data_IF_263426993586
#
_entry.id   IF_263426993586
#
_cell.length_a   1.000
_cell.length_b   1.000
_cell.length_c   1.000
_cell.angle_alpha   90.00
_cell.angle_beta   90.00
_cell.angle_gamma   90.00
#
_symmetry.space_group_name_H-M   'P 1'
#
loop_
_entity.id
_entity.type
_entity.pdbx_description
1 polymer ?
#
# COMPACT_ATOMS: atom_id res chain seq x y z
N UNK A 1 -18.44 -17.82 35.91
CA UNK A 1 -17.67 -16.62 35.98
C UNK A 1 -17.19 -16.65 34.33
N UNK A 2 -18.22 -15.59 33.13
CA UNK A 2 -17.42 -15.83 32.02
C UNK A 2 -16.79 -14.41 32.08
N UNK A 3 -15.41 -14.36 31.40
CA UNK A 3 -14.86 -13.15 31.47
C UNK A 3 -15.07 -12.91 29.89
N UNK A 4 -15.94 -11.81 29.70
CA UNK A 4 -16.44 -11.19 28.21
C UNK A 4 -15.11 -10.00 27.93
N UNK A 5 -14.33 -10.32 27.27
CA UNK A 5 -13.17 -9.23 26.64
C UNK A 5 -13.97 -8.88 25.52
N UNK A 6 -14.34 -7.28 25.47
CA UNK A 6 -14.81 -6.47 24.79
C UNK A 6 -13.48 -5.84 23.74
N UNK A 7 -12.89 -6.18 22.53
CA UNK A 7 -12.05 -5.48 21.79
C UNK A 7 -12.64 -4.90 20.82
N UNK A 8 -12.45 -3.45 21.14
CA UNK A 8 -12.77 -2.21 20.42
C UNK A 8 -13.12 -2.48 19.11
N UNK A 9 -14.02 -2.58 17.91
CA UNK A 9 -14.27 -2.02 16.69
C UNK A 9 -13.38 -1.57 15.85
N UNK A 10 -12.56 -1.74 15.05
CA UNK A 10 -12.06 -0.68 14.12
C UNK A 10 -12.94 -1.33 12.67
N UNK A 11 -13.45 -0.28 12.06
CA UNK A 11 -15.00 -0.07 11.26
C UNK A 11 -14.62 -1.00 9.87
N UNK A 12 -13.99 -2.24 10.17
CA UNK A 12 -13.42 -2.95 8.80
C UNK A 12 -13.50 -4.57 8.80
N UNK A 13 -14.72 -5.21 10.02
CA UNK A 13 -14.12 -6.72 10.12
C UNK A 13 -15.68 -6.99 10.87
N UNK A 14 -16.49 -7.90 10.28
CA UNK A 14 -17.74 -8.14 10.47
C UNK A 14 -17.45 -9.56 11.44
N UNK A 15 -18.47 -9.91 12.58
CA UNK A 15 -18.39 -10.30 13.94
C UNK A 15 -17.89 -11.44 13.48
N UNK A 16 -16.92 -11.69 14.39
CA UNK A 16 -16.97 -13.61 14.81
C UNK A 16 -16.92 -13.91 16.14
N UNK A 17 -18.11 -14.38 16.34
CA UNK A 17 -18.02 -14.87 18.06
C UNK A 17 -18.03 -16.37 18.04
N UNK A 18 -16.74 -16.58 18.95
CA UNK A 18 -16.60 -18.19 19.37
C UNK A 18 -17.26 -18.32 20.73
N UNK A 19 -17.71 -19.17 20.45
CA UNK A 19 -17.93 -20.03 21.77
C UNK A 19 -17.58 -21.23 22.21
N UNK A 20 -16.56 -21.14 23.67
CA UNK A 20 -16.16 -22.80 23.88
C UNK A 20 -16.62 -23.07 25.10
N UNK A 21 -16.56 -24.05 25.02
CA UNK A 21 -17.38 -25.08 26.06
C UNK A 21 -15.99 -25.78 26.93
N UNK A 22 -15.88 -25.94 28.69
CA UNK A 22 -15.02 -25.65 29.49
C UNK A 22 -14.54 -27.44 29.46
N UNK A 23 -13.29 -28.04 29.29
CA UNK A 23 -12.79 -28.53 30.28
C UNK A 23 -11.56 -28.86 30.00
N UNK A 24 -9.91 -28.35 30.31
CA UNK A 24 -9.03 -28.62 30.16
C UNK A 24 -8.03 -28.87 28.87
N UNK A 25 -7.60 -27.82 28.33
CA UNK A 25 -6.48 -27.57 27.66
C UNK A 25 -5.95 -25.85 27.97
N UNK A 26 -5.89 -25.44 28.69
CA UNK A 26 -5.16 -24.07 28.75
C UNK A 26 -3.58 -24.22 29.22
N UNK A 27 -2.87 -24.22 28.31
CA UNK A 27 -1.48 -23.97 27.91
C UNK A 27 -1.12 -23.91 26.49
N UNK A 28 -1.25 -23.58 24.98
CA UNK A 28 -0.89 -23.79 24.12
C UNK A 28 -1.36 -23.46 22.84
N UNK A 29 -2.39 -22.44 22.75
CA UNK A 29 -2.85 -21.64 21.91
C UNK A 29 -2.84 -20.34 21.56
N UNK A 30 -2.15 -19.79 22.07
CA UNK A 30 -1.88 -18.25 21.93
C UNK A 30 -0.29 -18.19 21.06
N UNK A 31 0.49 -19.33 20.59
CA UNK A 31 1.37 -19.05 20.13
C UNK A 31 1.46 -19.89 18.01
N UNK A 32 0.02 -20.03 17.60
CA UNK A 32 0.02 -19.96 16.32
C UNK A 32 -1.46 -19.85 16.41
N UNK A 33 -1.27 -18.55 14.99
CA UNK A 33 -2.75 -18.33 14.77
C UNK A 33 -2.67 -17.42 14.83
N UNK A 34 -2.52 -16.00 15.56
CA UNK A 34 -2.61 -14.49 15.12
C UNK A 34 -1.93 -14.26 14.25
N UNK A 35 -2.95 -14.70 12.82
CA UNK A 35 -2.39 -14.05 11.60
C UNK A 35 -2.31 -12.72 11.51
N UNK A 36 -1.53 -12.13 11.97
CA UNK A 36 -1.06 -10.33 11.97
C UNK A 36 -1.01 -10.18 10.35
N UNK A 37 -2.18 -9.54 9.98
CA UNK A 37 -2.65 -9.14 8.59
C UNK A 37 -2.00 -7.65 8.76
N UNK A 38 -0.71 -7.61 8.96
CA UNK A 38 -0.07 -6.16 8.70
C UNK A 38 -0.56 -5.61 7.52
N UNK A 39 -2.02 -4.80 8.02
CA UNK A 39 -2.69 -4.12 6.91
C UNK A 39 -1.61 -3.18 6.11
N UNK A 40 -1.39 -3.02 4.64
CA UNK A 40 -0.08 -2.24 3.94
C UNK A 40 -0.37 -0.84 4.18
N UNK A 41 0.69 -0.63 5.20
CA UNK A 41 0.93 0.76 5.74
C UNK A 41 1.68 1.40 4.21
N UNK A 42 0.35 2.70 3.98
CA UNK A 42 0.49 3.42 2.76
C UNK A 42 1.77 4.15 3.00
N UNK A 43 2.61 3.69 1.85
CA UNK A 43 3.73 4.26 1.43
C UNK A 43 4.38 5.01 0.19
N UNK A 44 5.39 5.59 0.13
CA UNK A 44 6.19 6.71 -0.68
C UNK A 44 6.46 5.96 -1.88
N UNK A 45 6.08 6.13 -2.81
CA UNK A 45 6.72 5.86 -4.37
C UNK A 45 7.76 6.96 -4.71
N UNK A 46 8.70 6.63 -4.85
CA UNK A 46 9.50 7.48 -5.57
C UNK A 46 9.68 7.57 -7.26
N UNK A 47 9.29 8.57 -8.07
CA UNK A 47 9.75 8.56 -9.43
C UNK A 47 10.59 9.83 -9.45
N UNK A 48 11.90 9.24 -10.79
CA UNK A 48 13.12 10.40 -11.09
C UNK A 48 13.11 10.20 -12.31
N UNK A 49 13.56 11.21 -12.90
CA UNK A 49 13.97 11.20 -14.57
C UNK A 49 15.05 10.18 -14.72
N UNK A 50 15.86 9.83 -13.70
CA UNK A 50 17.11 9.46 -13.65
C UNK A 50 16.65 8.21 -12.56
N UNK A 51 15.96 7.63 -12.40
CA UNK A 51 15.11 6.18 -11.70
C UNK A 51 15.52 5.43 -12.94
N UNK A 52 15.33 4.15 -12.49
CA UNK A 52 15.21 2.77 -12.61
C UNK A 52 14.05 1.92 -12.39
N UNK A 53 13.05 1.99 -13.41
CA UNK A 53 11.98 0.38 -12.90
C UNK A 53 12.33 -0.99 -12.48
N UNK A 54 12.80 -0.78 -11.12
CA UNK A 54 13.22 -1.72 -10.11
C UNK A 54 12.52 -1.92 -8.49
N UNK A 55 12.65 -2.81 -8.34
CA UNK A 55 11.87 -2.87 -6.98
C UNK A 55 10.48 -2.32 -6.40
N UNK A 56 10.01 -1.63 -5.66
CA UNK A 56 9.18 -1.35 -5.02
C UNK A 56 9.01 0.35 -4.99
N UNK A 57 10.46 1.01 -5.92
CA UNK A 57 10.01 2.49 -5.86
C UNK A 57 10.14 3.17 -4.09
N UNK A 58 10.29 2.47 -2.88
CA UNK A 58 10.43 3.39 -1.73
C UNK A 58 11.74 3.93 -1.30
N UNK A 59 12.77 2.62 -2.11
CA UNK A 59 14.24 3.28 -1.27
C UNK A 59 15.14 3.90 -2.61
N UNK A 60 15.06 3.41 -3.77
CA UNK A 60 15.50 3.99 -4.82
C UNK A 60 14.14 4.16 -6.07
N UNK A 61 14.70 5.08 -6.57
CA UNK A 61 13.28 5.87 -7.52
C UNK A 61 13.14 5.04 -8.87
N UNK A 62 11.89 5.07 -9.15
CA UNK A 62 11.81 4.18 -10.39
C UNK A 62 11.66 4.80 -11.43
N UNK A 63 12.07 5.02 -12.45
CA UNK A 63 12.10 5.55 -13.79
C UNK A 63 10.67 6.34 -14.56
N UNK A 64 9.61 5.30 -14.51
CA UNK A 64 8.01 5.49 -15.42
C UNK A 64 7.12 5.56 -14.10
N UNK A 65 6.32 6.10 -14.88
CA UNK A 65 5.28 6.74 -13.22
C UNK A 65 3.86 5.05 -13.36
N UNK A 66 3.53 4.65 -14.80
CA UNK A 66 3.07 2.90 -14.97
C UNK A 66 3.82 1.91 -14.07
N UNK A 67 4.98 2.24 -13.84
CA UNK A 67 5.86 1.23 -12.88
C UNK A 67 5.72 1.30 -11.58
N UNK A 68 6.05 2.39 -11.17
CA UNK A 68 5.68 3.06 -9.77
C UNK A 68 3.57 2.75 -9.09
N UNK A 69 2.91 3.22 -10.17
CA UNK A 69 1.52 2.95 -10.05
C UNK A 69 1.25 1.22 -10.13
N UNK A 70 1.96 0.64 -10.92
CA UNK A 70 1.69 -0.61 -10.52
C UNK A 70 2.03 -1.05 -9.10
N UNK A 71 3.09 -1.05 -8.69
CA UNK A 71 4.05 -1.20 -7.26
C UNK A 71 2.99 -0.63 -6.21
N UNK A 72 2.20 0.56 -6.14
CA UNK A 72 1.42 1.02 -5.44
C UNK A 72 0.55 0.15 -4.87
N UNK A 73 0.30 0.32 -3.70
CA UNK A 73 -0.92 -0.33 -3.07
C UNK A 73 -2.16 0.58 -2.39
N UNK A 74 -3.49 1.10 -1.67
CA UNK A 74 -3.99 1.13 -1.09
C UNK A 74 -3.68 2.67 -0.33
N UNK A 75 -3.68 3.43 -0.31
CA UNK A 75 -3.14 4.83 0.72
C UNK A 75 -1.73 5.58 0.17
N UNK A 76 -1.24 4.26 -0.82
CA UNK A 76 0.31 4.78 -1.20
C UNK A 76 0.41 6.36 -1.73
N UNK A 77 1.22 6.97 -2.17
CA UNK A 77 1.71 8.02 -2.78
C UNK A 77 2.38 8.07 -3.50
N UNK A 78 2.35 8.27 -4.77
CA UNK A 78 3.32 8.47 -5.71
C UNK A 78 4.05 9.87 -6.17
N UNK A 79 5.49 10.28 -5.56
CA UNK A 79 5.74 11.44 -5.43
C UNK A 79 7.05 11.31 -6.56
N UNK A 80 6.88 12.06 -7.80
CA UNK A 80 7.70 12.56 -8.49
C UNK A 80 8.53 13.76 -8.19
N UNK A 81 9.62 13.62 -8.29
CA UNK A 81 11.17 14.52 -8.87
C UNK A 81 10.77 15.34 -9.45
N UNK A 82 11.48 16.38 -9.78
CA UNK A 82 11.51 17.18 -10.77
C UNK A 82 12.31 16.64 -12.11
N UNK A 83 11.54 17.48 -13.02
CA UNK A 83 12.07 17.05 -14.75
C UNK A 83 11.09 16.85 -15.37
N UNK A 84 11.12 16.47 -16.91
CA UNK A 84 10.15 16.19 -17.31
C UNK A 84 9.85 14.84 -17.55
N UNK A 85 8.60 13.85 -17.21
CA UNK A 85 8.65 12.48 -16.91
C UNK A 85 7.67 12.08 -18.46
N UNK A 86 8.66 11.75 -19.44
CA UNK A 86 8.45 12.01 -21.49
C UNK A 86 8.15 9.95 -21.41
N UNK A 87 8.14 9.94 -22.59
CA UNK A 87 8.31 8.20 -22.72
C UNK A 87 6.61 7.96 -22.43
N UNK A 88 6.69 6.26 -23.36
CA UNK A 88 5.00 5.56 -23.35
C UNK A 88 5.08 4.97 -21.86
N UNK A 89 5.43 5.06 -21.09
CA UNK A 89 5.25 4.42 -20.06
C UNK A 89 4.57 5.30 -18.78
N UNK A 90 5.05 6.70 -19.45
CA UNK A 90 4.18 7.92 -18.98
C UNK A 90 3.02 8.28 -19.03
N UNK A 91 2.46 7.22 -19.91
CA UNK A 91 0.61 7.57 -20.85
C UNK A 91 0.03 6.74 -20.24
N UNK A 92 -1.26 6.64 -20.80
CA UNK A 92 -2.47 6.27 -20.34
C UNK A 92 -2.46 5.27 -19.01
N UNK A 93 -2.03 5.96 -18.27
CA UNK A 93 -2.36 5.53 -17.16
C UNK A 93 -3.28 5.01 -16.09
N UNK A 94 -2.98 3.58 -16.03
CA UNK A 94 -3.66 2.75 -15.38
C UNK A 94 -3.84 2.97 -13.84
N UNK A 95 -4.96 3.57 -12.95
CA UNK A 95 -4.71 3.90 -11.54
C UNK A 95 -4.94 2.34 -10.64
N UNK A 96 -5.74 1.01 -11.54
CA UNK A 96 -6.21 -0.11 -10.94
C UNK A 96 -6.89 0.02 -10.02
N UNK A 97 -7.53 1.19 -9.71
CA UNK A 97 -8.93 1.44 -8.71
C UNK A 97 -8.04 0.91 -7.40
N UNK A 98 -7.38 1.39 -6.97
CA UNK A 98 -6.67 1.16 -5.37
C UNK A 98 -7.07 2.24 -5.14
N UNK A 99 -8.07 2.20 -3.73
CA UNK A 99 -8.45 3.31 -2.68
C UNK A 99 -7.55 3.90 -2.39
N UNK A 100 -7.75 5.10 -1.88
CA UNK A 100 -6.67 6.50 -1.76
C UNK A 100 -5.59 6.37 -2.41
N UNK A 101 -5.03 6.05 -3.27
CA UNK A 101 -3.87 6.82 -4.30
C UNK A 101 -4.09 7.71 -4.39
N UNK A 102 -2.83 8.77 -3.96
CA UNK A 102 -2.58 9.78 -4.54
C UNK A 102 -0.89 10.12 -4.89
N UNK A 103 -1.43 10.74 -6.46
CA UNK A 103 0.12 11.27 -7.21
C UNK A 103 0.18 12.45 -7.10
N UNK A 104 1.63 12.97 -6.63
CA UNK A 104 1.88 14.31 -6.83
C UNK A 104 3.35 14.44 -7.53
N UNK A 105 4.05 15.89 -7.69
CA UNK A 105 5.11 15.84 -8.07
C UNK A 105 5.55 17.14 -7.08
N UNK A 106 6.52 17.20 -6.82
CA UNK A 106 7.48 18.17 -6.16
C UNK A 106 8.24 19.65 -7.50
N UNK A 107 8.14 20.55 -6.64
CA UNK A 107 8.54 22.05 -7.37
C UNK A 107 9.09 21.85 -8.74
N UNK A 108 8.74 22.11 -9.96
CA UNK A 108 9.76 21.92 -11.40
C UNK A 108 9.12 20.33 -12.03
N UNK A 109 8.22 19.46 -11.23
CA UNK A 109 7.32 18.21 -12.20
C UNK A 109 6.93 18.84 -13.45
N UNK A 110 7.19 18.33 -14.26
CA UNK A 110 6.18 18.01 -15.68
C UNK A 110 6.26 16.54 -16.04
N UNK A 111 4.48 16.47 -16.36
CA UNK A 111 4.39 15.00 -16.54
C UNK A 111 4.09 15.02 -17.97
N UNK A 112 4.84 14.34 -18.94
CA UNK A 112 4.46 14.83 -20.70
C UNK A 112 3.73 13.51 -20.87
N UNK A 113 2.86 14.01 -20.96
CA UNK A 113 1.82 12.61 -21.61
C UNK A 113 1.64 12.80 -22.87
N UNK A 114 2.27 13.55 -23.47
CA UNK A 114 2.03 13.52 -25.43
C UNK A 114 3.51 13.03 -26.16
N UNK A 115 4.74 13.07 -25.73
CA UNK A 115 6.11 12.43 -25.97
C UNK A 115 6.68 13.71 -27.06
N UNK A 116 6.43 14.53 -27.05
CA UNK A 116 7.24 15.71 -27.40
C UNK A 116 8.84 15.74 -26.44
#
# INVERSE_FOLDING_TARGET
LQSLIVLQSSPQVSNFVISYKMAHFFRTVCLLGVVQHAGAVATLRNVDVSGIDAGDCASSPCFSLSYAIAQAVTGDVVELGPGTHSGPLNRNLELGGKAALTIRGVAGTIVDLQNE
#
